data_IF_813679192315
#
_entry.id   IF_813679192315
#
_cell.length_a   1.000
_cell.length_b   1.000
_cell.length_c   1.000
_cell.angle_alpha   90.00
_cell.angle_beta   90.00
_cell.angle_gamma   90.00
#
_symmetry.space_group_name_H-M   'P 1'
#
loop_
_entity.id
_entity.type
_entity.pdbx_description
1 polymer ?
#
# COMPACT_ATOMS: atom_id res chain seq x y z
N UNK A 1 43.97 6.66 -38.27
CA UNK A 1 43.90 5.42 -37.61
C UNK A 1 43.11 5.43 -36.31
N UNK A 2 42.65 4.51 -35.96
CA UNK A 2 42.31 4.71 -34.58
C UNK A 2 43.60 4.92 -33.74
N UNK A 3 43.83 5.80 -32.38
CA UNK A 3 44.52 6.00 -31.38
C UNK A 3 44.57 4.19 -30.38
N UNK A 4 45.49 4.68 -30.24
CA UNK A 4 46.11 2.97 -29.58
C UNK A 4 45.75 2.80 -28.13
N UNK A 5 45.16 1.82 -27.12
CA UNK A 5 45.15 1.84 -25.63
C UNK A 5 46.19 1.49 -25.38
N UNK A 6 46.45 2.48 -24.18
CA UNK A 6 47.34 1.90 -23.01
C UNK A 6 47.35 0.99 -22.50
N UNK A 7 48.01 -0.49 -22.31
CA UNK A 7 48.00 -1.14 -21.27
C UNK A 7 48.60 -1.70 -20.55
N UNK A 8 48.68 -2.07 -19.43
CA UNK A 8 49.57 -2.20 -18.43
C UNK A 8 49.02 -3.83 -17.71
N UNK A 9 50.53 -4.60 -17.47
CA UNK A 9 50.12 -5.61 -16.35
C UNK A 9 50.54 -5.39 -15.06
N UNK A 10 50.29 -5.74 -14.26
CA UNK A 10 50.79 -6.02 -13.00
C UNK A 10 51.01 -7.32 -12.26
N UNK A 11 51.81 -7.92 -12.24
CA UNK A 11 52.44 -9.07 -11.32
C UNK A 11 52.70 -9.13 -9.73
N UNK A 12 52.50 -9.10 -8.41
CA UNK A 12 52.66 -8.96 -7.51
C UNK A 12 52.68 -10.17 -6.63
N UNK A 13 53.20 -10.72 -5.57
CA UNK A 13 53.11 -11.65 -4.51
C UNK A 13 52.17 -11.17 -3.92
N UNK A 14 52.50 -9.71 -3.67
CA UNK A 14 51.59 -9.36 -2.08
C UNK A 14 50.35 -8.97 -2.77
N UNK A 15 50.14 -8.14 -4.00
CA UNK A 15 49.30 -7.17 -4.32
C UNK A 15 48.18 -8.67 -5.69
N UNK A 16 48.79 -9.41 -5.63
CA UNK A 16 48.35 -10.05 -6.96
C UNK A 16 48.28 -10.00 -8.44
N UNK A 17 47.77 -9.93 -9.55
CA UNK A 17 47.38 -9.70 -10.69
C UNK A 17 46.88 -8.58 -10.91
N UNK A 18 46.88 -7.47 -10.86
CA UNK A 18 46.74 -5.86 -11.84
C UNK A 18 46.24 -5.74 -13.33
N UNK A 19 45.73 -5.73 -14.06
CA UNK A 19 45.47 -5.21 -15.77
C UNK A 19 44.65 -3.83 -15.42
N UNK A 20 44.95 -2.60 -16.27
CA UNK A 20 44.95 -1.84 -16.22
C UNK A 20 45.09 -1.37 -17.92
N UNK A 21 43.42 -0.57 -18.52
CA UNK A 21 43.39 -0.29 -19.74
C UNK A 21 43.50 1.48 -19.80
N UNK A 22 43.94 2.05 -20.37
CA UNK A 22 43.65 3.71 -20.09
C UNK A 22 43.04 3.86 -22.01
N UNK A 23 41.92 4.70 -22.19
CA UNK A 23 41.76 4.97 -23.35
C UNK A 23 41.76 6.93 -22.48
N UNK A 24 43.02 7.85 -23.26
CA UNK A 24 43.57 9.23 -22.78
C UNK A 24 42.83 10.00 -23.55
N UNK A 25 42.12 9.78 -24.61
CA UNK A 25 40.80 10.25 -25.19
C UNK A 25 39.74 10.65 -25.01
N UNK A 26 38.62 9.53 -24.43
CA UNK A 26 37.51 9.53 -23.69
C UNK A 26 37.57 9.80 -21.89
N UNK A 27 39.38 9.90 -21.61
CA UNK A 27 38.95 9.74 -19.85
C UNK A 27 38.90 9.08 -19.37
N UNK A 28 39.12 7.46 -20.16
CA UNK A 28 38.33 6.14 -19.22
C UNK A 28 39.57 5.29 -18.68
N UNK A 29 39.44 4.82 -17.53
CA UNK A 29 40.61 3.74 -17.17
C UNK A 29 39.78 2.95 -16.56
N UNK A 30 40.06 1.57 -16.84
CA UNK A 30 39.10 0.24 -16.96
C UNK A 30 40.43 -0.53 -16.15
N UNK A 31 40.21 -1.42 -14.76
CA UNK A 31 40.90 -2.17 -14.11
C UNK A 31 40.53 -3.26 -13.60
N UNK A 32 41.08 -4.26 -13.17
CA UNK A 32 40.62 -5.65 -13.26
C UNK A 32 42.34 -6.07 -11.66
N UNK A 33 41.73 -6.01 -10.91
CA UNK A 33 42.97 -6.62 -9.84
C UNK A 33 42.28 -7.56 -8.82
N UNK A 34 42.67 -8.51 -8.97
CA UNK A 34 42.58 -10.01 -8.09
C UNK A 34 44.29 -10.11 -7.11
N UNK A 35 43.24 -9.82 -5.89
CA UNK A 35 44.57 -9.38 -4.96
C UNK A 35 44.65 -11.06 -4.08
N UNK A 36 44.01 -12.01 -4.20
CA UNK A 36 44.00 -13.37 -3.40
C UNK A 36 42.87 -13.42 -2.87
N UNK A 37 42.19 -12.56 -2.34
CA UNK A 37 40.90 -12.53 -1.34
C UNK A 37 39.70 -11.70 -2.29
N UNK A 38 40.38 -11.23 -2.75
CA UNK A 38 39.01 -10.09 -3.64
C UNK A 38 39.40 -10.02 -5.39
N UNK A 39 38.54 -10.08 -6.26
CA UNK A 39 38.33 -9.63 -7.52
C UNK A 39 37.58 -8.10 -7.69
N UNK A 40 38.25 -7.54 -8.11
CA UNK A 40 37.51 -5.97 -8.40
C UNK A 40 37.60 -5.47 -10.01
N UNK A 41 36.60 -5.27 -10.38
CA UNK A 41 36.26 -4.38 -11.91
C UNK A 41 36.11 -3.30 -11.53
N UNK A 42 36.44 -2.50 -11.89
CA UNK A 42 36.64 -0.76 -12.04
C UNK A 42 36.65 -0.10 -13.47
N UNK A 43 35.72 0.65 -13.16
CA UNK A 43 35.94 1.68 -14.18
C UNK A 43 35.43 3.02 -14.15
N UNK A 44 36.51 3.68 -14.34
CA UNK A 44 36.54 5.55 -14.11
C UNK A 44 36.48 5.98 -15.19
N UNK A 45 35.73 7.15 -15.18
CA UNK A 45 35.65 8.13 -16.61
C UNK A 45 35.80 9.72 -16.26
N UNK A 46 36.49 10.29 -15.84
CA UNK A 46 37.28 11.27 -15.51
C UNK A 46 37.09 11.19 -13.73
N UNK A 47 37.04 12.28 -13.10
CA UNK A 47 37.47 12.35 -11.38
C UNK A 47 36.23 11.33 -10.87
N UNK A 48 35.31 11.93 -10.86
CA UNK A 48 34.34 11.59 -10.36
C UNK A 48 33.47 10.30 -10.79
N UNK A 49 33.24 9.85 -11.40
CA UNK A 49 32.22 9.04 -12.29
C UNK A 49 33.28 7.28 -12.32
N UNK A 50 32.84 6.91 -11.17
CA UNK A 50 33.29 5.16 -10.97
C UNK A 50 32.64 4.47 -10.63
N UNK A 51 32.23 3.27 -11.10
CA UNK A 51 31.55 1.91 -11.39
C UNK A 51 32.74 0.78 -11.18
N UNK A 52 32.50 0.29 -10.15
CA UNK A 52 33.16 -0.97 -8.90
C UNK A 52 32.22 -2.02 -9.14
N UNK A 53 32.75 -3.50 -9.40
CA UNK A 53 32.22 -4.84 -9.06
C UNK A 53 33.28 -5.26 -8.34
N UNK A 54 32.81 -5.39 -7.19
CA UNK A 54 34.01 -6.14 -6.11
C UNK A 54 33.28 -7.57 -5.94
N UNK A 55 34.37 -8.57 -5.15
CA UNK A 55 33.15 -9.75 -5.12
C UNK A 55 34.40 -10.72 -4.17
N UNK A 56 34.14 -10.92 -2.84
CA UNK A 56 35.25 -11.99 -2.71
C UNK A 56 34.50 -13.22 -1.87
N UNK A 57 35.08 -13.96 -0.62
CA UNK A 57 34.04 -15.20 -0.69
C UNK A 57 32.63 -14.94 0.63
N UNK A 58 32.46 -14.12 0.68
CA UNK A 58 31.14 -13.73 1.43
C UNK A 58 30.12 -13.15 0.66
N UNK A 59 30.43 -12.18 -0.33
CA UNK A 59 29.95 -11.29 -0.66
C UNK A 59 30.30 -10.54 -2.14
N UNK A 60 29.18 -9.98 -2.74
CA UNK A 60 28.80 -9.45 -3.98
C UNK A 60 28.73 -8.26 -4.16
N UNK A 61 29.18 -7.25 -4.66
CA UNK A 61 29.12 -5.61 -4.35
C UNK A 61 29.10 -4.93 -5.57
N UNK A 62 27.98 -4.51 -5.93
CA UNK A 62 27.53 -3.47 -7.21
C UNK A 62 27.56 -1.82 -7.04
N UNK A 63 28.40 -1.10 -7.27
CA UNK A 63 28.45 0.31 -6.78
C UNK A 63 28.90 1.00 -8.24
N UNK A 64 28.00 1.96 -8.45
CA UNK A 64 28.35 3.41 -8.84
C UNK A 64 28.13 4.50 -8.33
N UNK A 65 29.10 4.79 -8.64
CA UNK A 65 29.65 6.30 -7.86
C UNK A 65 29.75 7.99 -8.78
N UNK A 66 28.56 8.60 -8.59
CA UNK A 66 28.93 10.11 -9.35
C UNK A 66 28.38 11.55 -7.93
N UNK A 67 27.43 12.08 -8.31
CA UNK A 67 27.21 13.07 -7.39
C UNK A 67 26.28 12.23 -6.13
N UNK A 68 25.69 11.32 -6.31
CA UNK A 68 25.57 10.36 -5.71
C UNK A 68 26.02 8.95 -5.38
N UNK A 69 25.37 8.31 -4.39
CA UNK A 69 26.16 6.73 -5.13
C UNK A 69 24.72 5.67 -5.15
N UNK A 70 24.60 4.69 -5.88
CA UNK A 70 23.94 3.76 -5.85
C UNK A 70 24.60 2.39 -5.38
N UNK A 71 24.36 1.42 -4.70
CA UNK A 71 24.83 -0.05 -4.17
C UNK A 71 23.55 -0.89 -4.44
N UNK A 72 24.09 -2.51 -5.06
CA UNK A 72 23.67 -3.70 -4.56
C UNK A 72 24.63 -4.43 -4.08
N UNK A 73 24.06 -5.03 -2.60
CA UNK A 73 25.01 -5.83 -1.93
C UNK A 73 24.33 -7.26 -1.70
N UNK A 74 25.18 -8.59 -2.40
CA UNK A 74 24.42 -9.81 -1.82
C UNK A 74 25.38 -10.50 -1.55
N UNK A 75 24.81 -10.74 -0.16
CA UNK A 75 25.80 -11.97 0.84
C UNK A 75 25.02 -13.30 0.72
N UNK A 76 25.40 -14.33 1.12
CA UNK A 76 24.43 -15.94 0.99
C UNK A 76 22.78 -15.30 1.56
N UNK A 77 22.61 -14.52 2.43
CA UNK A 77 21.14 -14.95 2.81
C UNK A 77 20.57 -13.38 2.65
N UNK A 78 21.39 -12.88 1.78
CA UNK A 78 20.54 -11.05 1.82
C UNK A 78 21.01 -10.32 0.61
N UNK A 79 20.28 -9.84 -0.41
CA UNK A 79 20.63 -8.65 -0.65
C UNK A 79 19.58 -7.01 -0.65
N UNK A 80 20.56 -6.18 -1.01
CA UNK A 80 20.45 -4.91 0.03
C UNK A 80 20.77 -4.02 -1.45
N UNK A 81 19.64 -3.56 -1.72
CA UNK A 81 19.88 -2.29 -2.75
C UNK A 81 19.74 -0.60 -2.09
N UNK A 82 20.63 0.06 -2.70
CA UNK A 82 20.36 1.65 -1.86
C UNK A 82 20.57 2.47 -3.20
N UNK A 83 19.50 3.17 -3.58
CA UNK A 83 19.05 4.28 -4.75
C UNK A 83 18.54 5.43 -4.72
N UNK A 84 18.49 6.60 -5.24
CA UNK A 84 17.85 7.81 -5.07
C UNK A 84 16.56 7.15 -6.23
N UNK A 85 16.22 6.36 -7.12
CA UNK A 85 15.14 5.86 -8.03
C UNK A 85 15.05 4.71 -8.51
N UNK A 86 14.52 3.15 -8.74
CA UNK A 86 14.39 2.23 -8.50
C UNK A 86 12.89 1.96 -10.12
N UNK A 87 12.59 2.07 -10.76
CA UNK A 87 11.85 1.62 -11.83
C UNK A 87 11.96 0.11 -12.17
N UNK A 88 11.45 -0.69 -12.81
CA UNK A 88 10.50 -2.04 -12.82
C UNK A 88 9.93 -1.89 -13.86
N UNK A 89 10.17 -2.03 -15.19
CA UNK A 89 9.57 -1.95 -16.44
C UNK A 89 9.86 -3.43 -17.01
N UNK A 90 8.50 -4.16 -16.76
CA UNK A 90 7.84 -5.34 -16.75
C UNK A 90 6.82 -6.14 -17.64
N UNK A 91 6.89 -7.15 -17.98
CA UNK A 91 5.79 -7.84 -18.58
C UNK A 91 4.55 -8.70 -17.01
N UNK A 92 5.87 -9.15 -16.37
CA UNK A 92 5.22 -9.16 -15.01
C UNK A 92 6.33 -9.05 -13.83
N UNK A 93 5.91 -9.06 -12.47
CA UNK A 93 6.60 -9.02 -11.67
C UNK A 93 5.84 -9.92 -10.67
N UNK A 94 6.89 -10.41 -9.83
CA UNK A 94 6.28 -11.54 -9.05
C UNK A 94 7.11 -11.41 -7.10
N UNK A 95 6.36 -11.25 -6.42
CA UNK A 95 6.79 -10.92 -4.90
C UNK A 95 6.18 -12.13 -4.23
N UNK A 96 7.23 -12.89 -3.45
CA UNK A 96 6.59 -14.11 -2.86
C UNK A 96 7.64 -14.18 -1.42
N UNK A 97 7.16 -14.18 -0.33
CA UNK A 97 7.78 -14.50 1.19
C UNK A 97 6.89 -15.39 1.22
N UNK A 98 7.61 -16.41 2.52
CA UNK A 98 7.42 -17.48 3.21
C UNK A 98 6.87 -16.71 4.47
N UNK A 99 7.34 -15.63 5.09
CA UNK A 99 7.33 -14.65 5.85
C UNK A 99 6.87 -13.70 5.82
N UNK A 100 7.25 -12.95 6.54
CA UNK A 100 6.22 -11.15 6.78
C UNK A 100 7.13 -10.80 5.83
N UNK A 101 6.09 -9.55 5.10
CA UNK A 101 7.06 -9.13 4.22
C UNK A 101 6.17 -7.46 4.42
N UNK A 102 7.33 -6.38 4.25
CA UNK A 102 6.85 -4.74 5.10
C UNK A 102 7.48 -3.86 3.79
N UNK A 103 6.01 -3.37 3.75
CA UNK A 103 6.47 -2.61 2.40
C UNK A 103 6.01 -0.98 3.24
N UNK A 104 7.33 -0.14 3.27
CA UNK A 104 7.27 1.58 4.14
C UNK A 104 7.41 2.36 3.33
N UNK A 105 7.14 3.74 3.12
CA UNK A 105 7.20 4.32 2.75
C UNK A 105 7.59 5.95 3.73
N UNK A 106 8.78 6.81 4.04
CA UNK A 106 8.52 7.92 4.58
C UNK A 106 7.98 9.35 3.92
N UNK A 107 7.19 9.29 2.67
CA UNK A 107 6.65 9.86 1.98
C UNK A 107 5.31 8.94 1.59
N UNK A 108 4.60 9.71 0.29
CA UNK A 108 3.62 8.75 -0.09
C UNK A 108 3.70 7.72 -0.82
N UNK A 109 3.22 6.39 -0.57
CA UNK A 109 2.87 5.49 -1.05
C UNK A 109 1.23 5.26 -1.81
N UNK A 110 1.66 5.05 -3.50
CA UNK A 110 0.49 5.03 -4.24
C UNK A 110 0.60 3.69 -4.93
N UNK A 111 -0.38 2.93 -5.10
CA UNK A 111 -0.56 1.98 -5.54
C UNK A 111 -2.17 2.14 -6.46
N UNK A 112 -1.87 1.55 -8.28
CA UNK A 112 -3.02 2.36 -9.04
C UNK A 112 -2.82 0.84 -9.98
N UNK A 113 -3.89 0.28 -10.01
CA UNK A 113 -4.13 -0.58 -10.66
C UNK A 113 -5.15 -0.18 -12.32
N UNK A 114 -4.66 -0.36 -13.32
CA UNK A 114 -5.37 -0.11 -14.62
C UNK A 114 -7.12 -1.38 -15.32
N UNK A 115 -6.59 -2.16 -14.20
CA UNK A 115 -7.48 -3.30 -14.03
C UNK A 115 -7.90 -3.78 -12.49
N UNK A 116 -8.40 -4.52 -12.48
CA UNK A 116 -8.89 -5.41 -11.19
C UNK A 116 -7.62 -5.28 -9.79
N UNK A 117 -7.82 -4.95 -9.34
CA UNK A 117 -6.92 -4.72 -8.07
C UNK A 117 -7.47 -5.85 -6.82
N UNK A 118 -6.85 -6.86 -6.69
CA UNK A 118 -7.25 -8.04 -5.59
C UNK A 118 -6.37 -7.77 -4.21
N UNK A 119 -6.92 -7.33 -2.82
CA UNK A 119 -6.31 -7.36 -1.65
C UNK A 119 -7.15 -8.40 -0.88
N UNK A 120 -6.27 -9.58 -0.70
CA UNK A 120 -6.85 -10.95 0.04
C UNK A 120 -5.87 -11.13 1.38
N UNK A 121 -6.36 -11.65 2.84
CA UNK A 121 -5.92 -12.35 3.50
C UNK A 121 -6.72 -13.44 4.03
N UNK A 122 -6.20 -14.62 4.08
CA UNK A 122 -6.77 -15.90 4.99
C UNK A 122 -6.84 -15.49 6.57
N UNK A 123 -6.25 -14.75 7.15
CA UNK A 123 -7.01 -14.39 8.58
C UNK A 123 -7.49 -12.59 8.97
N UNK A 124 -6.32 -11.85 8.94
CA UNK A 124 -6.70 -10.33 9.29
C UNK A 124 -6.41 -9.98 8.22
N UNK A 125 -7.40 -8.84 7.61
CA UNK A 125 -6.99 -7.42 6.89
C UNK A 125 -7.63 -6.61 7.54
N UNK A 126 -6.61 -5.38 8.47
CA UNK A 126 -6.45 -4.21 8.74
C UNK A 126 -6.13 -2.97 8.03
N UNK A 127 -6.72 -2.31 7.96
CA UNK A 127 -6.76 -1.15 7.55
C UNK A 127 -6.90 0.41 8.33
N UNK A 128 -6.22 1.32 8.45
CA UNK A 128 -6.09 2.03 9.35
C UNK A 128 -5.45 4.00 9.04
N UNK A 129 -5.74 4.21 9.42
CA UNK A 129 -5.02 6.51 8.92
C UNK A 129 -5.65 6.85 9.96
N UNK A 130 -4.34 7.86 10.36
CA UNK A 130 -4.09 8.81 11.95
C UNK A 130 -5.46 10.00 11.75
N UNK A 131 -5.89 10.10 10.44
CA UNK A 131 -6.19 11.34 9.42
C UNK A 131 -7.39 10.53 8.67
N UNK A 132 -8.14 11.62 7.95
CA UNK A 132 -8.93 10.68 6.82
C UNK A 132 -8.99 9.42 6.18
N UNK A 133 -9.76 8.81 6.33
CA UNK A 133 -9.83 7.28 5.04
C UNK A 133 -11.04 7.47 3.96
N UNK A 134 -10.35 7.46 2.79
CA UNK A 134 -11.65 7.31 1.82
C UNK A 134 -11.64 6.75 0.74
N UNK A 135 -12.86 5.89 1.05
CA UNK A 135 -13.43 4.52 -0.48
C UNK A 135 -14.51 5.61 -0.99
N UNK A 136 -14.11 5.26 -2.47
CA UNK A 136 -14.68 5.52 -3.08
C UNK A 136 -14.89 4.95 -4.58
N UNK A 137 -16.50 4.62 -4.92
CA UNK A 137 -16.79 3.58 -6.31
C UNK A 137 -17.59 4.37 -6.80
N UNK A 138 -17.64 4.63 -8.16
CA UNK A 138 -18.05 5.46 -8.98
C UNK A 138 -19.44 4.73 -9.52
N UNK A 139 -19.59 3.17 -9.02
CA UNK A 139 -20.48 2.32 -9.90
C UNK A 139 -20.94 1.84 -8.23
N UNK A 140 -20.57 0.87 -7.86
CA UNK A 140 -21.73 -0.23 -6.86
C UNK A 140 -20.45 -0.01 -5.70
N UNK A 141 -20.35 0.16 -4.41
CA UNK A 141 -19.79 -0.41 -3.13
C UNK A 141 -20.40 -1.77 -2.65
N UNK A 142 -20.01 -3.00 -2.72
CA UNK A 142 -20.56 -3.85 -2.24
C UNK A 142 -19.41 -4.22 -0.74
N UNK A 143 -20.31 -4.25 0.39
CA UNK A 143 -19.61 -4.05 1.22
C UNK A 143 -20.07 -5.17 2.16
N UNK A 144 -19.82 -6.66 2.53
CA UNK A 144 -20.26 -7.28 3.67
C UNK A 144 -19.84 -7.79 4.44
N UNK A 145 -20.43 -8.63 5.57
CA UNK A 145 -19.53 -8.72 6.70
C UNK A 145 -20.46 -10.06 7.19
N UNK A 146 -19.81 -11.37 7.49
CA UNK A 146 -20.51 -12.48 7.88
C UNK A 146 -20.73 -12.62 9.50
N UNK A 147 -19.94 -11.46 10.08
CA UNK A 147 -20.08 -11.78 11.15
C UNK A 147 -20.80 -10.04 11.64
N UNK A 148 -20.11 -9.15 12.18
CA UNK A 148 -20.36 -7.84 13.13
C UNK A 148 -19.75 -7.01 11.40
N UNK A 149 -20.57 -6.37 11.34
CA UNK A 149 -20.09 -4.69 10.87
C UNK A 149 -20.45 -3.50 11.68
N UNK A 150 -19.36 -3.15 12.40
CA UNK A 150 -19.22 -2.33 13.05
C UNK A 150 -18.83 -0.74 12.40
N UNK A 151 -19.79 0.59 12.44
CA UNK A 151 -19.45 1.85 12.13
C UNK A 151 -19.72 2.40 12.74
N UNK A 152 -18.65 2.96 13.75
CA UNK A 152 -18.48 4.10 15.01
C UNK A 152 -17.87 5.10 14.84
N UNK A 153 -18.21 6.41 14.90
CA UNK A 153 -17.27 7.60 14.95
C UNK A 153 -17.90 8.56 16.25
N UNK A 154 -17.60 9.68 16.14
CA UNK A 154 -18.34 10.77 16.72
C UNK A 154 -19.62 11.14 16.07
N UNK A 155 -19.72 11.42 14.77
CA UNK A 155 -20.42 11.66 13.71
C UNK A 155 -20.69 10.45 13.26
N UNK A 156 -22.02 10.11 12.27
CA UNK A 156 -21.37 8.83 11.11
C UNK A 156 -23.05 9.19 10.45
N UNK A 157 -23.08 9.46 9.03
CA UNK A 157 -24.04 9.69 8.46
C UNK A 157 -24.05 8.98 7.27
N UNK A 158 -25.41 8.04 6.93
CA UNK A 158 -25.43 7.71 5.78
C UNK A 158 -26.70 8.19 5.23
N UNK A 159 -26.05 8.06 3.63
CA UNK A 159 -26.95 9.16 2.79
C UNK A 159 -27.80 8.49 1.99
N UNK A 160 -28.46 7.82 1.29
CA UNK A 160 -29.21 7.27 0.48
C UNK A 160 -29.91 8.35 -0.41
N UNK A 161 -29.57 8.57 -1.63
CA UNK A 161 -30.58 9.50 -2.85
C UNK A 161 -31.48 8.82 -2.89
N UNK A 162 -31.96 7.85 -3.55
CA UNK A 162 -32.90 6.75 -4.39
C UNK A 162 -33.56 5.95 -3.13
N UNK A 163 -32.94 4.93 -2.17
CA UNK A 163 -33.11 4.15 -1.50
C UNK A 163 -32.09 3.77 -0.56
N UNK A 164 -32.77 3.87 0.58
CA UNK A 164 -31.93 3.37 1.71
C UNK A 164 -32.83 2.16 2.83
N UNK A 165 -32.27 0.61 2.76
CA UNK A 165 -32.83 -0.14 3.22
C UNK A 165 -32.17 -1.06 4.68
N UNK A 166 -32.62 -1.01 5.57
CA UNK A 166 -32.20 -1.34 6.30
C UNK A 166 -32.99 -2.72 7.24
N UNK A 167 -32.64 -4.04 7.00
CA UNK A 167 -33.21 -5.40 7.05
C UNK A 167 -32.52 -6.22 8.33
N UNK A 168 -33.27 -6.61 9.36
CA UNK A 168 -32.37 -6.83 10.55
C UNK A 168 -33.39 -8.48 10.78
N UNK A 169 -32.55 -9.64 10.48
CA UNK A 169 -33.02 -10.67 10.28
C UNK A 169 -34.03 -11.22 12.00
N UNK A 170 -33.33 -10.30 12.72
CA UNK A 170 -33.77 -10.88 14.28
C UNK A 170 -34.82 -9.50 15.13
N UNK A 171 -33.76 -8.46 15.37
CA UNK A 171 -33.96 -7.04 15.36
C UNK A 171 -32.87 -5.77 14.92
N UNK A 172 -33.80 -4.73 15.01
CA UNK A 172 -32.68 -3.78 14.49
C UNK A 172 -33.22 -2.86 15.01
N UNK A 173 -31.91 -2.43 16.74
CA UNK A 173 -32.25 -1.80 18.01
C UNK A 173 -31.57 -0.45 17.31
N UNK A 174 -31.97 0.64 17.55
CA UNK A 174 -32.28 2.14 17.82
C UNK A 174 -32.12 2.44 18.83
N UNK A 175 -30.81 2.94 19.86
CA UNK A 175 -30.73 3.60 21.14
C UNK A 175 -30.50 4.76 21.01
N UNK A 176 -31.20 5.91 20.99
CA UNK A 176 -30.82 7.29 21.02
C UNK A 176 -31.18 8.86 21.84
N UNK A 177 -30.54 9.73 22.52
CA UNK A 177 -31.71 10.16 23.11
C UNK A 177 -32.52 11.12 22.11
N UNK A 178 -32.37 10.99 21.05
CA UNK A 178 -33.66 11.41 19.81
C UNK A 178 -33.45 10.80 18.62
N UNK A 179 -34.94 10.51 18.44
CA UNK A 179 -34.88 9.79 17.18
C UNK A 179 -35.71 10.97 15.96
N UNK A 180 -35.42 11.10 15.25
CA UNK A 180 -36.33 11.91 14.38
C UNK A 180 -36.63 11.31 12.68
N UNK A 181 -37.47 11.37 12.30
CA UNK A 181 -38.29 10.94 11.34
C UNK A 181 -38.56 11.62 10.85
N UNK A 182 -38.19 12.05 9.28
CA UNK A 182 -39.38 13.57 8.58
C UNK A 182 -39.41 12.80 7.23
N UNK A 183 -40.27 11.81 7.13
CA UNK A 183 -40.85 11.81 5.93
C UNK A 183 -41.97 12.66 4.93
N UNK A 184 -41.68 12.48 4.40
CA UNK A 184 -42.07 13.89 3.23
C UNK A 184 -43.93 13.38 2.93
N UNK A 185 -43.94 11.77 2.67
CA UNK A 185 -44.49 10.92 2.22
C UNK A 185 -45.85 10.34 2.98
N UNK A 186 -45.19 9.07 3.51
CA UNK A 186 -45.36 8.52 4.52
C UNK A 186 -43.95 7.78 5.34
N UNK A 187 -45.22 6.99 7.06
CA UNK A 187 -43.98 6.79 7.87
C UNK A 187 -45.04 5.32 7.99
N UNK A 188 -44.20 3.97 7.65
CA UNK A 188 -44.91 3.09 8.17
C UNK A 188 -44.23 2.10 9.18
N UNK A 189 -45.31 1.68 10.18
CA UNK A 189 -44.74 1.05 11.37
C UNK A 189 -45.62 -0.07 11.54
N UNK A 190 -45.38 -1.24 10.67
CA UNK A 190 -45.80 -2.48 10.55
C UNK A 190 -45.59 -3.80 11.14
N UNK A 191 -45.70 -3.86 12.64
CA UNK A 191 -46.02 -5.19 13.34
C UNK A 191 -47.01 -5.97 13.85
N UNK A 192 -46.54 -6.87 14.22
CA UNK A 192 -47.92 -7.65 15.02
C UNK A 192 -48.22 -6.79 16.32
N UNK A 193 -47.10 -6.08 16.89
CA UNK A 193 -47.09 -5.35 18.32
C UNK A 193 -46.01 -4.66 18.19
N UNK A 194 -46.87 -3.18 18.58
CA UNK A 194 -45.94 -1.87 18.44
C UNK A 194 -46.01 -1.15 19.58
N UNK A 195 -45.10 -0.92 20.42
CA UNK A 195 -45.40 0.00 21.58
C UNK A 195 -44.83 1.42 21.49
N UNK A 196 -45.35 2.44 21.36
CA UNK A 196 -45.16 3.59 20.97
C UNK A 196 -45.39 4.77 22.18
N UNK A 197 -43.79 5.10 22.95
CA UNK A 197 -44.26 6.23 24.18
C UNK A 197 -43.90 5.69 25.71
N UNK A 198 -43.41 6.12 26.65
CA UNK A 198 -43.43 5.66 27.78
C UNK A 198 -44.50 6.52 28.75
N UNK A 199 -44.03 7.47 28.43
CA UNK A 199 -44.97 8.71 29.62
C UNK A 199 -45.65 10.12 28.46
N UNK A 200 -45.24 10.03 27.42
CA UNK A 200 -46.39 10.93 26.41
C UNK A 200 -45.43 11.07 25.38
N UNK A 201 -47.49 10.48 24.52
CA UNK A 201 -47.36 10.23 22.91
C UNK A 201 -48.46 11.48 22.39
N UNK A 202 -48.14 12.33 21.46
CA UNK A 202 -47.98 13.43 21.14
C UNK A 202 -48.54 13.14 19.35
N UNK A 203 -49.96 12.98 19.15
CA UNK A 203 -50.35 12.60 17.91
C UNK A 203 -51.05 13.90 17.01
N UNK A 204 -50.51 14.83 16.43
CA UNK A 204 -51.21 15.92 15.45
C UNK A 204 -51.60 15.72 13.74
N UNK A 205 -52.18 15.90 13.59
CA UNK A 205 -53.04 16.11 11.99
C UNK A 205 -54.28 16.40 11.81
N UNK A 206 -54.77 16.65 10.58
CA UNK A 206 -56.27 16.97 10.29
C UNK A 206 -57.45 15.96 10.26
N UNK A 207 -56.54 14.67 10.12
CA UNK A 207 -57.29 13.76 10.47
C UNK A 207 -56.30 12.51 11.10
N UNK A 208 -56.60 12.28 12.03
CA UNK A 208 -56.46 11.10 13.32
C UNK A 208 -57.41 9.67 13.02
N UNK A 209 -56.69 8.70 12.26
CA UNK A 209 -58.03 7.01 12.78
C UNK A 209 -57.71 6.55 13.13
N UNK A 210 -57.67 6.13 14.25
CA UNK A 210 -57.47 4.93 15.58
C UNK A 210 -58.69 3.77 15.37
N UNK A 211 -58.38 2.65 14.81
CA UNK A 211 -59.21 1.67 14.91
C UNK A 211 -58.72 0.41 15.38
N UNK A 212 -59.73 -0.23 16.07
CA UNK A 212 -59.26 -2.01 16.63
C UNK A 212 -60.68 -3.04 16.97
N UNK A 213 -60.70 -3.66 17.57
CA UNK A 213 -61.90 -4.62 18.22
C UNK A 213 -61.47 -4.05 19.68
N UNK A 214 -60.46 -3.51 20.30
CA UNK A 214 -60.90 -3.13 21.68
C UNK A 214 -59.90 -1.87 21.59
N UNK A 215 -60.15 -0.26 22.13
CA UNK A 215 -59.72 0.88 21.73
C UNK A 215 -59.88 1.56 23.37
N UNK A 216 -59.12 1.74 24.16
CA UNK A 216 -58.80 1.95 25.40
C UNK A 216 -58.27 3.15 25.17
N UNK A 217 -59.32 4.40 25.58
CA UNK A 217 -58.66 5.63 25.56
C UNK A 217 -59.09 6.39 27.05
N UNK A 218 -57.71 6.75 27.85
CA UNK A 218 -58.20 7.19 29.23
C UNK A 218 -58.27 8.68 29.32
#
# INVERSE_FOLDING_TARGET
MAEPFICSIELSKTGGVTVVVKDEDADITQTVAMNGTTVTVTVKKGEDKTSTLTQDAERIVLRVAGDETSTITQTHDRIVMKCKAFDVDAETVTLKSEKDATHEAGGKMTVTSTKDMALSSSAKLSASSASDMKLESSAALDATATGDAKLSGANTTVEASAKLTLDGGTAADMSAGKIAISGTMKADLTAPLTTVGQDVTTVQGSLVKVSGSLVKLG
#
